data_IF_138531535367
#
_entry.id   IF_138531535367
#
_cell.length_a   1.000
_cell.length_b   1.000
_cell.length_c   1.000
_cell.angle_alpha   90.00
_cell.angle_beta   90.00
_cell.angle_gamma   90.00
#
_symmetry.space_group_name_H-M   'P 1'
#
loop_
_entity.id
_entity.type
_entity.pdbx_description
1 polymer ?
#
# COMPACT_ATOMS: atom_id res chain seq x y z
N UNK A 1 16.35 -9.84 1.33
CA UNK A 1 15.96 -8.67 1.98
C UNK A 1 14.99 -9.36 2.88
N UNK A 2 14.28 -10.50 2.90
CA UNK A 2 12.83 -10.73 4.08
C UNK A 2 13.11 -12.05 4.97
N UNK A 3 14.88 -11.91 5.13
CA UNK A 3 15.25 -13.02 6.56
C UNK A 3 15.22 -12.95 7.72
N UNK A 4 15.21 -11.49 8.26
CA UNK A 4 15.05 -10.47 9.51
C UNK A 4 13.39 -10.67 10.27
N UNK A 5 12.49 -10.42 8.78
CA UNK A 5 11.15 -10.59 9.57
C UNK A 5 10.21 -11.97 9.45
N UNK A 6 11.07 -13.03 8.68
CA UNK A 6 11.21 -14.47 8.90
C UNK A 6 11.30 -15.21 9.92
N UNK A 7 12.83 -14.75 10.45
CA UNK A 7 13.12 -15.08 11.92
C UNK A 7 12.93 -14.79 12.86
N UNK A 8 12.18 -13.06 12.86
CA UNK A 8 11.01 -12.59 13.82
C UNK A 8 10.39 -13.70 14.12
N UNK A 9 9.24 -13.86 12.94
CA UNK A 9 7.96 -14.58 12.95
C UNK A 9 8.32 -16.24 13.43
N UNK A 10 9.28 -16.80 13.46
CA UNK A 10 10.07 -18.17 13.65
C UNK A 10 10.07 -18.01 15.68
N UNK A 11 10.33 -17.21 16.36
CA UNK A 11 10.84 -17.28 17.45
C UNK A 11 9.99 -17.50 18.51
N UNK A 12 8.77 -18.44 18.57
CA UNK A 12 7.86 -18.45 19.04
C UNK A 12 7.27 -19.52 19.37
N UNK A 13 8.25 -20.67 18.87
CA UNK A 13 7.64 -22.52 18.43
C UNK A 13 6.59 -23.13 19.74
N UNK A 14 6.32 -22.47 20.81
CA UNK A 14 5.83 -22.91 21.90
C UNK A 14 4.41 -23.05 22.35
N UNK A 15 3.56 -22.40 21.56
CA UNK A 15 2.05 -22.40 21.56
C UNK A 15 1.49 -22.89 20.90
N UNK A 16 1.18 -24.20 21.14
CA UNK A 16 0.05 -24.73 19.84
C UNK A 16 -1.03 -25.22 19.93
N UNK A 17 -1.60 -23.71 19.65
CA UNK A 17 -3.34 -23.62 19.38
C UNK A 17 -3.70 -22.49 18.57
N UNK A 18 -3.33 -21.67 17.88
CA UNK A 18 -3.33 -20.66 17.16
C UNK A 18 -2.25 -20.43 16.09
N UNK A 19 -2.07 -21.13 15.17
CA UNK A 19 -1.11 -20.91 14.14
C UNK A 19 -1.93 -20.16 12.75
N UNK A 20 -1.26 -19.14 12.11
CA UNK A 20 -1.17 -18.82 10.54
C UNK A 20 -0.24 -19.24 9.68
N UNK A 21 -0.32 -19.06 8.41
CA UNK A 21 0.76 -18.87 7.87
C UNK A 21 1.52 -17.55 7.33
N UNK A 22 2.77 -17.62 6.81
CA UNK A 22 3.29 -16.77 6.31
C UNK A 22 3.64 -17.41 5.10
N UNK A 23 2.38 -16.27 4.04
CA UNK A 23 2.64 -16.12 2.71
C UNK A 23 3.62 -16.20 1.97
N UNK A 24 3.77 -17.13 0.99
CA UNK A 24 4.68 -17.43 0.04
C UNK A 24 5.77 -18.06 0.78
N UNK A 25 5.49 -19.23 1.83
CA UNK A 25 6.08 -19.85 2.73
C UNK A 25 5.63 -21.44 2.95
N UNK A 26 6.26 -21.96 3.59
CA UNK A 26 5.93 -23.23 4.33
C UNK A 26 5.55 -23.21 5.74
N UNK A 27 5.72 -22.08 6.38
CA UNK A 27 6.30 -21.72 7.74
C UNK A 27 4.54 -21.36 8.14
N UNK A 28 4.22 -21.42 9.64
CA UNK A 28 3.38 -21.00 10.25
C UNK A 28 4.15 -20.58 11.66
N UNK A 29 3.08 -19.76 12.37
CA UNK A 29 3.84 -18.60 13.39
C UNK A 29 2.51 -18.70 13.96
N UNK A 30 2.78 -18.06 15.25
CA UNK A 30 1.01 -17.37 16.12
C UNK A 30 0.71 -16.74 15.16
N UNK A 31 -0.48 -16.02 15.37
CA UNK A 31 -1.23 -15.25 14.46
C UNK A 31 -0.93 -13.67 14.69
N UNK A 32 -0.37 -13.82 16.08
CA UNK A 32 0.11 -11.99 16.04
C UNK A 32 1.52 -12.00 15.19
N UNK A 33 2.41 -12.52 15.11
CA UNK A 33 3.92 -12.69 14.22
C UNK A 33 3.85 -13.48 12.92
N UNK A 34 2.87 -14.02 12.44
CA UNK A 34 2.33 -14.26 11.03
C UNK A 34 1.70 -12.63 10.67
N UNK A 35 0.89 -12.30 11.34
CA UNK A 35 0.16 -11.16 10.80
C UNK A 35 1.10 -9.73 10.76
N UNK A 36 2.07 -9.54 11.61
CA UNK A 36 2.75 -9.05 11.65
C UNK A 36 3.75 -8.56 9.82
N UNK A 37 4.61 -10.66 10.16
CA UNK A 37 5.09 -10.72 8.93
C UNK A 37 4.55 -10.41 7.82
N UNK A 38 2.91 -11.05 7.46
CA UNK A 38 2.24 -10.87 6.59
C UNK A 38 1.89 -9.59 5.99
N UNK A 39 1.88 -8.92 7.02
CA UNK A 39 1.55 -7.07 6.80
C UNK A 39 2.97 -6.26 5.88
N UNK A 40 3.97 -6.93 6.54
CA UNK A 40 5.23 -5.99 6.48
C UNK A 40 5.76 -6.28 4.77
N UNK A 41 5.44 -7.63 4.61
CA UNK A 41 5.61 -8.34 3.09
C UNK A 41 4.45 -7.67 2.29
N UNK A 42 2.90 -7.60 2.77
CA UNK A 42 2.31 -7.08 1.54
C UNK A 42 2.79 -5.19 1.02
N UNK A 43 3.52 -4.54 2.14
CA UNK A 43 3.68 -3.53 1.95
C UNK A 43 5.47 -3.41 1.24
N UNK A 44 6.21 -3.97 1.30
CA UNK A 44 7.52 -4.39 0.94
C UNK A 44 7.83 -3.56 -0.46
N UNK A 45 7.24 -3.89 -1.44
CA UNK A 45 7.47 -3.41 -2.37
C UNK A 45 6.50 -2.00 -3.16
N UNK A 46 5.95 -1.45 -2.05
CA UNK A 46 5.43 -0.25 -2.00
C UNK A 46 4.32 -0.51 -3.23
N UNK A 47 3.71 -1.46 -3.91
CA UNK A 47 2.87 -2.38 -4.38
C UNK A 47 1.63 -2.51 -4.80
N UNK A 48 1.37 -2.20 -3.43
CA UNK A 48 0.08 -2.50 -3.19
C UNK A 48 -1.00 -1.69 -3.36
N UNK A 49 -2.67 -1.69 -2.90
CA UNK A 49 -2.98 -0.22 -3.27
C UNK A 49 -2.56 1.51 -2.39
N UNK A 50 -3.62 2.18 -2.91
CA UNK A 50 -3.45 3.28 -2.07
C UNK A 50 -5.01 4.07 -2.58
N UNK A 51 -5.99 4.57 -1.45
CA UNK A 51 -6.80 5.18 -1.53
C UNK A 51 -6.19 6.89 -1.86
N UNK A 52 -6.39 6.93 -2.65
CA UNK A 52 -6.17 8.37 -3.39
C UNK A 52 -6.35 9.56 -2.33
N UNK A 53 -7.47 9.80 -2.02
CA UNK A 53 -7.84 11.13 -1.11
C UNK A 53 -6.80 11.18 -0.26
N UNK A 54 -5.86 10.33 0.84
CA UNK A 54 -5.43 10.19 1.41
C UNK A 54 -3.98 9.47 1.35
N UNK A 55 -3.55 9.26 0.55
CA UNK A 55 -2.44 8.26 0.56
C UNK A 55 -2.24 7.29 1.43
N UNK A 56 -3.18 6.42 2.09
CA UNK A 56 -3.23 5.56 3.15
C UNK A 56 -3.26 4.20 1.94
N UNK A 57 -2.77 3.43 2.26
CA UNK A 57 -2.59 2.09 1.79
C UNK A 57 -3.44 1.05 2.61
N UNK A 58 -4.26 0.95 2.46
CA UNK A 58 -5.07 0.46 3.15
C UNK A 58 -5.41 -1.48 3.06
N UNK A 59 -5.08 -1.90 2.33
CA UNK A 59 -5.09 -3.24 2.00
C UNK A 59 -3.94 -4.44 3.03
N UNK A 60 -2.80 -3.27 3.37
CA UNK A 60 -1.64 -4.11 3.90
C UNK A 60 -1.48 -3.93 5.21
N UNK A 61 -2.16 -3.40 5.99
CA UNK A 61 -2.70 -3.17 7.44
C UNK A 61 -3.91 -3.95 7.86
N UNK A 62 -4.65 -4.45 7.06
CA UNK A 62 -5.96 -4.80 6.84
C UNK A 62 -6.13 -6.66 6.69
N UNK A 63 -5.88 -6.96 5.45
CA UNK A 63 -5.60 -8.28 5.26
C UNK A 63 -5.14 -9.47 6.13
N UNK A 64 -3.70 -9.00 6.18
CA UNK A 64 -3.13 -9.93 7.17
C UNK A 64 -3.68 -10.91 8.23
N UNK A 65 -4.16 -9.24 9.11
CA UNK A 65 -5.35 -9.99 10.42
C UNK A 65 -6.37 -10.51 9.82
N UNK A 66 -7.43 -10.31 8.93
CA UNK A 66 -8.37 -10.89 8.53
C UNK A 66 -7.74 -12.52 7.91
N UNK A 67 -6.96 -12.63 7.40
CA UNK A 67 -6.62 -13.98 6.63
C UNK A 67 -5.99 -15.10 7.93
N UNK A 68 -5.30 -14.51 8.96
CA UNK A 68 -4.49 -15.11 10.49
C UNK A 68 -5.67 -15.62 10.57
N UNK A 69 -6.64 -14.64 11.10
CA UNK A 69 -8.27 -15.10 11.56
C UNK A 69 -8.62 -16.36 10.85
N UNK A 70 -8.93 -15.66 9.64
CA UNK A 70 -9.87 -16.75 8.45
C UNK A 70 -9.40 -17.86 8.56
N UNK A 71 -7.66 -18.18 8.10
CA UNK A 71 -6.87 -19.66 8.08
C UNK A 71 -7.65 -20.29 9.86
N UNK A 72 -7.01 -19.04 10.87
CA UNK A 72 -7.57 -20.57 12.00
C UNK A 72 -8.76 -20.46 12.33
N UNK A 73 -9.60 -20.00 11.78
CA UNK A 73 -11.12 -20.34 12.14
C UNK A 73 -11.73 -21.33 11.41
N UNK A 74 -11.34 -21.45 10.10
CA UNK A 74 -11.83 -22.01 8.98
C UNK A 74 -12.80 -20.94 8.33
N UNK A 75 -12.99 -20.10 8.21
CA UNK A 75 -13.69 -19.31 7.90
C UNK A 75 -13.88 -19.36 6.24
N UNK A 76 -14.77 -18.80 5.26
CA UNK A 76 -15.20 -18.70 4.30
C UNK A 76 -14.61 -17.89 3.30
N UNK A 77 -13.84 -17.89 2.27
CA UNK A 77 -14.15 -16.44 1.08
C UNK A 77 -14.82 -15.29 1.21
N UNK A 78 -16.10 -15.45 1.25
CA UNK A 78 -16.93 -14.61 1.24
C UNK A 78 -16.82 -13.45 3.18
N UNK A 79 -16.63 -14.75 3.97
CA UNK A 79 -16.37 -13.98 5.49
C UNK A 79 -15.29 -12.88 5.34
N UNK A 80 -14.18 -13.64 4.96
CA UNK A 80 -12.83 -13.20 4.73
C UNK A 80 -12.77 -11.65 4.61
N UNK A 81 -13.71 -11.65 2.64
CA UNK A 81 -13.88 -10.39 2.13
C UNK A 81 -14.61 -9.28 2.66
N UNK A 82 -15.76 -9.90 3.17
CA UNK A 82 -16.65 -9.32 4.10
C UNK A 82 -15.90 -8.57 5.32
N UNK A 83 -15.17 -8.91 6.37
CA UNK A 83 -14.04 -8.39 7.43
C UNK A 83 -13.02 -7.60 6.54
N UNK A 84 -12.67 -7.63 5.49
CA UNK A 84 -11.65 -6.85 4.55
C UNK A 84 -11.79 -5.33 4.15
N UNK A 85 -12.93 -5.62 3.57
CA UNK A 85 -13.94 -4.60 3.04
C UNK A 85 -14.20 -3.69 4.16
N UNK A 86 -14.52 -4.51 5.32
CA UNK A 86 -15.46 -3.22 6.26
C UNK A 86 -14.12 -2.24 6.71
N UNK A 87 -12.96 -3.51 7.20
CA UNK A 87 -11.97 -2.68 7.49
C UNK A 87 -11.26 -2.26 6.82
N UNK A 88 -10.76 -1.62 5.22
CA UNK A 88 -10.79 -0.95 4.82
C UNK A 88 -11.47 0.04 4.14
N UNK A 89 -12.89 0.20 4.62
CA UNK A 89 -13.88 1.38 4.75
C UNK A 89 -13.38 2.06 5.77
N UNK A 90 -13.42 1.42 7.07
CA UNK A 90 -13.41 2.08 8.38
C UNK A 90 -11.87 3.20 8.23
N UNK A 91 -10.90 2.32 7.93
CA UNK A 91 -9.40 2.65 7.76
C UNK A 91 -9.26 4.08 6.91
N UNK A 92 -9.83 3.75 5.87
CA UNK A 92 -9.96 5.07 4.62
C UNK A 92 -10.63 6.51 5.65
N UNK A 93 -12.12 5.91 6.10
CA UNK A 93 -12.93 6.89 6.82
C UNK A 93 -12.23 7.91 7.92
N UNK A 94 -11.43 7.04 8.64
CA UNK A 94 -11.01 7.53 9.50
C UNK A 94 -9.81 8.79 9.07
N UNK A 95 -9.30 7.82 7.91
CA UNK A 95 -8.03 8.65 7.13
C UNK A 95 -8.63 10.13 6.70
N UNK A 96 -9.60 10.07 5.74
CA UNK A 96 -10.96 11.10 5.49
C UNK A 96 -11.12 12.35 6.71
N UNK A 97 -11.26 11.80 7.35
CA UNK A 97 -11.76 12.36 8.53
C UNK A 97 -10.71 13.36 9.02
N UNK A 98 -9.10 13.23 9.09
CA UNK A 98 -8.05 14.16 9.73
C UNK A 98 -7.27 14.43 8.24
N UNK A 99 -7.26 14.02 7.07
CA UNK A 99 -6.47 14.13 5.79
C UNK A 99 -6.96 15.71 5.80
N UNK A 100 -5.99 16.34 5.17
CA UNK A 100 -3.99 16.62 4.88
C UNK A 100 -3.71 16.84 6.59
N UNK A 101 -4.33 17.35 7.26
CA UNK A 101 -3.34 17.89 8.56
C UNK A 101 -2.78 16.93 9.44
N UNK A 102 -3.26 15.81 9.73
CA UNK A 102 -2.35 14.44 10.54
C UNK A 102 -1.21 14.03 9.37
N UNK A 103 -0.97 14.23 8.32
CA UNK A 103 -0.44 13.36 7.43
C UNK A 103 1.09 15.04 7.20
N UNK A 104 0.50 16.03 7.16
CA UNK A 104 1.36 17.20 7.44
C UNK A 104 2.09 17.21 8.38
N UNK A 105 1.81 17.18 9.27
CA UNK A 105 2.21 17.09 10.93
C UNK A 105 3.50 15.71 10.56
N UNK A 106 3.66 15.12 9.86
CA UNK A 106 4.62 13.64 9.74
C UNK A 106 4.13 12.60 9.76
N UNK A 107 2.62 12.39 10.39
CA UNK A 107 2.29 10.86 10.83
C UNK A 107 2.10 10.11 9.33
N UNK A 108 2.87 8.60 9.25
CA UNK A 108 2.42 8.29 8.09
C UNK A 108 0.84 7.52 8.49
N UNK A 109 -0.32 7.95 7.60
CA UNK A 109 -1.18 7.61 8.11
C UNK A 109 -1.70 6.19 7.58
N UNK A 110 -1.01 5.62 7.12
CA UNK A 110 -1.34 3.49 6.68
C UNK A 110 -0.92 3.08 8.18
N UNK A 111 -0.08 3.81 8.98
CA UNK A 111 0.43 3.30 10.14
C UNK A 111 -0.45 3.63 11.57
N UNK A 112 -1.53 4.86 10.97
CA UNK A 112 -1.93 5.31 12.26
C UNK A 112 -3.40 5.05 12.14
N UNK A 113 -3.59 4.95 11.28
CA UNK A 113 -5.46 4.47 10.73
C UNK A 113 -5.26 2.96 10.34
N UNK A 114 -4.06 2.04 9.71
CA UNK A 114 -4.38 0.72 9.61
C UNK A 114 -4.98 0.01 10.60
N UNK A 115 -4.49 0.76 11.70
CA UNK A 115 -4.72 0.19 13.24
C UNK A 115 -6.40 -0.26 13.29
N UNK A 116 -7.32 0.47 13.25
CA UNK A 116 -8.65 0.56 12.69
C UNK A 116 -9.11 -0.55 12.13
N UNK A 117 -8.24 -0.41 10.74
CA UNK A 117 -8.70 -1.47 9.76
C UNK A 117 -8.80 -3.10 10.02
N UNK A 118 -7.55 -2.98 10.08
CA UNK A 118 -7.18 -4.45 10.71
C UNK A 118 -8.35 -4.63 12.43
N UNK A 119 -8.47 -3.79 13.39
CA UNK A 119 -9.50 -4.08 14.19
C UNK A 119 -10.72 -4.53 14.00
N UNK A 120 -11.56 -3.68 13.13
CA UNK A 120 -12.92 -3.78 12.19
C UNK A 120 -12.79 -4.88 11.48
N UNK A 121 -11.70 -5.60 10.54
CA UNK A 121 -11.39 -7.08 10.19
C UNK A 121 -11.83 -8.00 10.80
N UNK A 122 -10.57 -8.22 12.52
CA UNK A 122 -10.53 -9.19 12.93
C UNK A 122 -11.99 -8.80 14.00
N UNK A 123 -12.37 -8.31 14.57
CA UNK A 123 -13.68 -7.87 15.00
C UNK A 123 -14.94 -8.45 14.40
N UNK A 124 -15.44 -8.45 13.00
CA UNK A 124 -16.05 -8.85 12.08
C UNK A 124 -16.05 -10.52 12.22
N UNK A 125 -14.60 -11.10 11.75
CA UNK A 125 -14.73 -12.19 11.93
C UNK A 125 -14.61 -12.91 13.47
N UNK A 126 -14.41 -12.36 14.29
CA UNK A 126 -14.56 -12.74 16.17
C UNK A 126 -16.17 -12.54 16.21
N UNK A 127 -17.04 -11.86 15.38
CA UNK A 127 -18.37 -11.44 15.83
C UNK A 127 -18.42 -10.43 16.88
N UNK A 128 -17.95 -9.53 17.33
CA UNK A 128 -17.71 -8.95 18.29
C UNK A 128 -19.33 -8.02 18.62
N UNK A 129 -19.27 -7.89 19.43
CA UNK A 129 -20.82 -7.38 19.90
C UNK A 129 -20.68 -5.66 19.79
N UNK A 130 -21.41 -4.92 20.43
CA UNK A 130 -21.27 -3.29 20.37
C UNK A 130 -20.52 -3.07 21.62
N UNK A 131 -20.57 -3.40 22.30
CA UNK A 131 -19.72 -3.03 24.05
C UNK A 131 -18.44 -3.75 23.57
N UNK A 132 -18.21 -5.21 23.28
CA UNK A 132 -16.85 -5.10 22.68
C UNK A 132 -16.48 -4.39 20.86
N UNK A 133 -16.92 -4.14 20.65
CA UNK A 133 -16.48 -3.61 19.16
C UNK A 133 -15.70 -2.03 19.63
N UNK A 134 -16.74 -1.48 20.27
CA UNK A 134 -16.08 -0.16 21.30
C UNK A 134 -14.93 -0.10 21.76
N UNK A 135 -14.96 -1.42 22.78
CA UNK A 135 -13.36 -1.51 23.40
C UNK A 135 -12.43 -1.40 22.61
N UNK A 136 -12.77 -2.69 21.65
CA UNK A 136 -11.88 -2.69 20.41
C UNK A 136 -10.98 -1.67 19.99
N UNK A 137 -12.06 -1.00 19.50
CA UNK A 137 -11.75 0.80 19.00
C UNK A 137 -10.80 1.10 19.80
N UNK A 138 -11.17 1.54 20.80
CA UNK A 138 -10.44 1.88 22.25
C UNK A 138 -9.08 1.50 22.16
N UNK A 139 -8.84 -0.10 22.31
CA UNK A 139 -7.63 -0.65 22.40
C UNK A 139 -6.83 -0.11 21.24
N UNK A 140 -7.76 -0.52 19.82
CA UNK A 140 -7.19 -0.24 18.37
C UNK A 140 -6.35 2.00 18.50
N UNK A 141 -6.85 2.50 19.04
CA UNK A 141 -6.48 3.70 19.03
C UNK A 141 -5.39 4.07 19.68
N UNK A 142 -5.08 3.34 21.17
CA UNK A 142 -3.95 3.88 21.98
C UNK A 142 -2.68 3.11 21.36
N UNK A 143 -2.92 2.25 20.22
CA UNK A 143 -1.59 1.74 19.67
C UNK A 143 -1.57 2.38 18.20
N UNK A 144 -2.05 3.21 17.80
CA UNK A 144 -1.54 4.26 16.43
C UNK A 144 -0.40 4.41 16.61
N UNK A 145 0.74 4.08 15.64
CA UNK A 145 2.09 4.67 15.52
C UNK A 145 2.60 4.89 14.14
N UNK A 146 3.60 5.74 13.97
CA UNK A 146 4.42 5.41 12.31
C UNK A 146 4.70 7.07 12.29
N UNK A 147 5.42 7.51 11.42
CA UNK A 147 6.37 8.70 11.03
C UNK A 147 6.66 8.41 10.22
N UNK A 148 6.65 9.75 9.42
CA UNK A 148 6.96 9.95 8.16
C UNK A 148 8.82 9.58 7.68
N UNK A 149 9.50 10.39 8.68
CA UNK A 149 10.76 10.32 8.83
C UNK A 149 11.58 9.23 8.11
N UNK A 150 10.80 7.66 8.23
CA UNK A 150 11.89 6.10 7.73
C UNK A 150 11.37 6.17 6.59
N UNK A 151 10.77 6.56 5.58
CA UNK A 151 10.30 6.89 4.16
C UNK A 151 11.42 6.39 3.31
N UNK A 152 11.57 5.16 2.69
CA UNK A 152 13.04 5.12 1.93
C UNK A 152 13.96 4.07 2.82
N UNK A 153 12.93 3.33 3.48
CA UNK A 153 13.74 3.00 4.80
C UNK A 153 12.95 1.31 4.75
N UNK A 154 13.08 0.45 5.39
CA UNK A 154 13.01 -1.16 5.62
C UNK A 154 12.08 -0.65 7.00
N UNK A 155 11.80 0.62 7.28
CA UNK A 155 11.03 0.82 9.19
C UNK A 155 9.18 0.94 8.01
N UNK A 156 9.61 1.64 6.91
CA UNK A 156 7.92 2.14 5.99
C UNK A 156 7.39 0.73 6.07
N UNK A 157 7.48 -0.53 5.62
CA UNK A 157 6.49 -1.26 5.43
C UNK A 157 6.34 -2.08 6.69
N UNK A 158 7.06 -1.75 7.68
CA UNK A 158 6.72 -2.03 9.24
C UNK A 158 5.71 -1.35 9.81
N UNK A 159 5.53 -0.62 9.58
CA UNK A 159 3.81 0.23 10.02
C UNK A 159 3.01 -0.62 9.59
N UNK A 160 2.63 -1.09 8.23
CA UNK A 160 1.87 -1.40 7.98
C UNK A 160 1.55 -2.97 8.56
N UNK A 161 2.86 -3.67 8.72
CA UNK A 161 2.54 -4.92 9.95
C UNK A 161 2.32 -4.75 11.06
N UNK A 162 3.17 -3.71 11.59
CA UNK A 162 2.46 -3.22 13.13
C UNK A 162 1.17 -3.22 13.68
N UNK A 163 0.39 -2.11 12.54
CA UNK A 163 -0.90 -2.10 12.79
C UNK A 163 -1.70 -3.04 12.49
N UNK A 164 -1.37 -4.06 11.73
CA UNK A 164 -2.33 -5.61 11.44
C UNK A 164 -2.02 -5.94 12.25
N UNK A 165 -1.00 -6.05 13.06
CA UNK A 165 -0.86 -6.41 14.52
C UNK A 165 -1.74 -6.43 15.57
N UNK A 166 -1.55 -5.12 15.63
CA UNK A 166 -1.99 -4.17 16.94
C UNK A 166 -3.81 -4.22 17.05
N UNK A 167 -4.17 -4.31 16.08
CA UNK A 167 -5.66 -4.15 15.47
C UNK A 167 -6.26 -5.25 15.74
N UNK A 168 -5.24 -6.34 15.23
CA UNK A 168 -5.88 -8.09 15.86
C UNK A 168 -5.54 -8.18 17.28
N UNK A 169 -4.54 -7.66 17.66
CA UNK A 169 -4.54 -7.63 19.71
C UNK A 169 -5.68 -6.96 20.28
N UNK A 170 -5.93 -5.98 19.72
CA UNK A 170 -6.80 -5.21 20.34
C UNK A 170 -8.39 -5.99 20.01
N UNK A 171 -8.77 -6.39 18.95
CA UNK A 171 -9.86 -7.35 19.03
C UNK A 171 -9.81 -9.05 20.35
N UNK A 172 -8.96 -9.45 19.59
CA UNK A 172 -8.93 -10.19 20.61
C UNK A 172 -8.99 -10.49 21.91
N UNK A 173 -8.01 -9.27 22.69
CA UNK A 173 -8.39 -8.62 23.81
C UNK A 173 -10.06 -8.44 24.37
N UNK A 174 -10.12 -7.28 23.35
CA UNK A 174 -12.13 -7.05 23.59
C UNK A 174 -12.75 -8.22 23.30
N UNK A 175 -12.45 -9.26 22.65
CA UNK A 175 -13.25 -10.51 23.00
C UNK A 175 -13.27 -10.76 24.15
N UNK A 176 -12.39 -11.03 24.80
CA UNK A 176 -12.49 -11.56 26.55
C UNK A 176 -12.47 -11.00 27.58
N UNK A 177 -13.41 -9.39 27.07
CA UNK A 177 -13.69 -8.51 27.80
C UNK A 177 -12.81 -7.87 28.66
N UNK A 178 -11.53 -7.44 27.85
CA UNK A 178 -10.82 -6.62 28.13
C UNK A 178 -11.46 -4.92 27.57
N UNK A 179 -11.25 -3.97 28.71
CA UNK A 179 -12.12 -2.51 28.22
C UNK A 179 -11.24 -1.38 28.21
N UNK A 180 -11.79 -0.31 27.33
CA UNK A 180 -11.13 0.78 26.96
C UNK A 180 -11.91 1.97 26.53
N UNK A 181 -11.79 3.00 26.34
CA UNK A 181 -12.33 4.03 25.82
C UNK A 181 -13.23 3.91 25.21
N UNK A 182 -14.61 3.91 25.14
CA UNK A 182 -15.64 3.71 24.36
C UNK A 182 -16.25 5.00 23.36
N UNK A 183 -15.16 6.08 23.67
CA UNK A 183 -15.21 7.44 22.82
C UNK A 183 -14.12 7.88 22.52
N UNK A 184 -13.29 6.96 21.70
CA UNK A 184 -11.84 7.17 21.97
C UNK A 184 -11.96 7.83 20.30
N UNK A 185 -12.91 8.53 19.55
CA UNK A 185 -12.72 9.01 18.56
C UNK A 185 -13.25 10.72 18.94
N UNK A 186 -13.99 10.96 19.20
CA UNK A 186 -15.03 11.97 20.00
C UNK A 186 -14.38 12.40 21.46
N UNK A 187 -13.39 11.74 22.18
CA UNK A 187 -13.32 11.99 23.54
C UNK A 187 -11.94 12.93 23.62
N UNK A 188 -12.40 14.25 24.49
CA UNK A 188 -11.70 15.18 24.87
C UNK A 188 -10.04 15.00 24.54
N UNK A 189 -9.78 13.96 24.86
CA UNK A 189 -8.26 13.28 24.66
C UNK A 189 -7.85 12.22 23.56
N UNK A 190 -9.15 12.07 22.74
CA UNK A 190 -9.23 10.93 21.76
C UNK A 190 -8.50 10.83 20.94
N UNK A 191 -8.52 10.23 20.17
CA UNK A 191 -7.55 9.48 18.69
C UNK A 191 -7.29 11.23 18.05
N UNK A 192 -8.76 12.00 17.23
CA UNK A 192 -8.60 13.27 16.45
C UNK A 192 -7.62 14.13 17.05
N UNK A 193 -8.37 14.47 18.62
CA UNK A 193 -7.74 15.82 19.00
C UNK A 193 -6.40 15.29 19.61
N UNK A 194 -5.61 14.37 19.54
CA UNK A 194 -4.29 14.10 20.12
C UNK A 194 -3.40 14.15 19.01
N UNK A 195 -4.06 13.27 17.61
CA UNK A 195 -2.84 12.94 16.53
C UNK A 195 -3.22 13.79 15.28
N UNK A 196 -4.35 14.73 15.21
CA UNK A 196 -4.88 15.90 14.14
C UNK A 196 -4.82 17.39 14.28
N UNK A 197 -4.16 18.20 13.81
CA UNK A 197 -4.84 20.08 14.19
C UNK A 197 -6.45 20.17 13.53
N UNK A 198 -6.37 19.47 12.45
CA UNK A 198 -7.93 19.77 11.69
C UNK A 198 -8.31 18.58 11.56
N UNK A 199 -9.62 18.01 11.92
CA UNK A 199 -10.61 16.88 11.30
C UNK A 199 -11.93 16.85 11.53
N UNK A 200 -12.83 16.50 10.77
CA UNK A 200 -14.06 16.58 10.71
C UNK A 200 -14.61 14.85 11.21
N UNK A 201 -15.23 14.69 11.99
CA UNK A 201 -15.86 13.60 13.19
C UNK A 201 -17.13 13.35 11.82
N UNK A 202 -17.76 14.19 11.51
CA UNK A 202 -19.35 13.87 10.78
C UNK A 202 -18.33 12.70 9.33
N UNK A 203 -17.73 13.11 8.70
CA UNK A 203 -17.26 11.77 7.74
C UNK A 203 -17.13 10.55 8.48
N UNK A 204 -17.20 9.75 9.81
CA UNK A 204 -17.21 8.88 9.70
C UNK A 204 -18.27 8.08 9.95
N UNK A 205 -19.50 8.54 9.88
CA UNK A 205 -20.68 8.54 9.58
C UNK A 205 -21.80 8.99 8.52
N UNK A 206 -21.26 10.25 8.05
CA UNK A 206 -21.50 10.67 7.02
C UNK A 206 -22.21 9.77 5.61
N UNK A 207 -23.04 9.21 5.29
CA UNK A 207 -23.63 8.67 4.11
C UNK A 207 -22.97 6.81 4.15
N UNK A 208 -23.03 6.67 5.62
CA UNK A 208 -22.57 5.11 5.88
C UNK A 208 -23.36 4.34 5.35
N UNK A 209 -22.99 3.13 4.62
CA UNK A 209 -23.28 2.33 3.59
C UNK A 209 -24.35 2.36 2.48
N UNK A 210 -24.12 4.17 2.33
CA UNK A 210 -24.22 4.23 1.19
C UNK A 210 -23.11 4.85 -0.20
N UNK A 211 -22.27 5.74 0.42
CA UNK A 211 -21.21 6.14 -0.36
C UNK A 211 -19.73 4.88 0.84
N UNK A 212 -19.12 4.43 -0.20
CA UNK A 212 -17.82 3.75 0.10
C UNK A 212 -16.54 4.06 -0.07
N UNK A 213 -15.89 4.67 0.60
CA UNK A 213 -14.67 5.02 0.93
C UNK A 213 -13.54 4.15 0.17
N UNK A 214 -13.77 2.42 0.21
CA UNK A 214 -12.90 1.74 -0.57
C UNK A 214 -13.30 1.60 -2.66
N UNK A 215 -14.01 2.61 -2.83
CA UNK A 215 -14.41 2.92 -4.07
C UNK A 215 -13.20 3.86 -4.96
N UNK A 216 -12.31 4.94 -3.47
CA UNK A 216 -11.80 5.93 -4.11
C UNK A 216 -10.07 5.36 -3.75
N UNK A 217 -10.11 3.82 -3.64
CA UNK A 217 -9.04 3.14 -3.95
C UNK A 217 -8.38 2.47 -4.98
N UNK A 218 -7.29 3.18 -5.56
CA UNK A 218 -6.51 2.64 -6.65
C UNK A 218 -5.46 1.54 -6.38
N UNK A 219 -5.59 0.85 -7.53
CA UNK A 219 -4.20 -0.48 -7.64
C UNK A 219 -3.49 -0.50 -8.43
N UNK A 220 -1.90 -0.04 -7.25
CA UNK A 220 -0.99 0.31 -8.28
C UNK A 220 -0.11 -0.30 -9.28
N UNK A 221 -0.26 0.34 -10.57
CA UNK A 221 0.83 -0.27 -12.20
C UNK A 221 2.31 -0.50 -11.68
N UNK A 222 2.87 0.61 -10.94
CA UNK A 222 4.29 0.55 -10.50
C UNK A 222 5.05 0.45 -9.32
N UNK A 223 5.83 -0.20 -8.86
CA UNK A 223 6.47 -0.60 -8.15
C UNK A 223 7.25 0.67 -6.47
N UNK A 224 6.20 1.23 -6.62
CA UNK A 224 6.51 2.87 -5.84
C UNK A 224 5.72 4.11 -5.37
N UNK A 225 6.80 4.78 -4.65
CA UNK A 225 5.28 5.57 -3.80
C UNK A 225 4.41 6.43 -5.42
N UNK A 226 3.00 6.55 -5.50
CA UNK A 226 1.84 6.74 -5.86
C UNK A 226 2.65 8.31 -7.05
N UNK A 227 2.66 9.50 -6.08
CA UNK A 227 3.01 10.36 -6.85
C UNK A 227 3.90 10.50 -7.95
N UNK A 228 4.70 9.09 -8.10
CA UNK A 228 5.61 8.95 -9.56
C UNK A 228 4.37 8.27 -10.47
N UNK A 229 3.61 8.19 -10.06
CA UNK A 229 3.03 7.25 -11.31
C UNK A 229 1.97 8.16 -12.50
N UNK A 230 2.00 9.32 -12.11
CA UNK A 230 1.56 10.09 -13.61
C UNK A 230 2.42 10.17 -14.26
N UNK A 231 3.82 10.74 -13.96
CA UNK A 231 5.54 10.68 -14.54
C UNK A 231 5.67 9.58 -15.29
N UNK A 232 5.67 8.40 -14.47
CA UNK A 232 6.10 6.70 -15.15
C UNK A 232 4.68 7.03 -16.43
N UNK A 233 3.26 7.32 -16.13
CA UNK A 233 2.33 6.80 -17.39
C UNK A 233 3.35 8.08 -18.87
N UNK A 234 3.42 9.13 -18.51
CA UNK A 234 3.89 10.15 -19.32
C UNK A 234 5.33 9.53 -20.01
N UNK A 235 6.37 9.22 -19.21
CA UNK A 235 7.23 8.60 -20.15
C UNK A 235 6.93 7.46 -20.60
N UNK A 236 6.51 6.43 -20.07
CA UNK A 236 5.68 5.42 -21.11
C UNK A 236 5.21 5.97 -22.37
N UNK A 237 4.15 6.83 -22.29
CA UNK A 237 3.18 6.98 -23.14
C UNK A 237 4.32 7.93 -24.50
N UNK A 238 5.35 8.93 -23.88
CA UNK A 238 5.95 9.53 -24.74
C UNK A 238 7.16 8.22 -25.68
N UNK A 239 7.64 7.06 -24.58
CA UNK A 239 8.32 6.42 -25.25
C UNK A 239 7.55 5.29 -26.46
N UNK A 240 6.61 5.25 -26.21
CA UNK A 240 5.50 4.69 -27.42
C UNK A 240 4.89 5.44 -28.60
N UNK A 241 4.77 6.44 -28.38
CA UNK A 241 4.80 7.71 -29.39
C UNK A 241 5.41 8.09 -30.39
N UNK A 242 7.07 8.37 -29.56
CA UNK A 242 8.25 8.99 -30.60
C UNK A 242 8.99 7.80 -30.34
N UNK A 243 10.12 8.39 -31.16
CA UNK A 243 11.62 7.42 -31.74
C UNK A 243 12.26 8.41 -30.88
N UNK A 244 13.07 7.90 -29.97
CA UNK A 244 14.07 8.57 -29.45
C UNK A 244 15.31 8.02 -29.22
N UNK A 245 16.39 8.73 -28.80
CA UNK A 245 17.46 7.91 -28.79
C UNK A 245 18.12 9.19 -27.40
N UNK A 246 18.52 8.80 -26.35
CA UNK A 246 18.98 9.39 -25.15
C UNK A 246 19.99 10.71 -25.27
N UNK A 247 20.95 10.36 -26.17
CA UNK A 247 21.76 11.19 -26.58
C UNK A 247 21.25 12.52 -27.16
N UNK A 248 19.71 12.40 -27.94
CA UNK A 248 19.59 13.50 -28.56
C UNK A 248 18.45 14.28 -27.76
N UNK A 249 18.13 13.92 -26.02
CA UNK A 249 17.51 14.63 -25.02
C UNK A 249 18.48 15.54 -24.87
N UNK A 250 17.95 16.87 -24.40
CA UNK A 250 18.63 17.89 -23.43
C UNK A 250 18.39 18.12 -22.28
N UNK A 251 16.80 18.00 -21.98
CA UNK A 251 16.77 17.95 -20.91
C UNK A 251 15.27 17.39 -20.65
N UNK A 252 14.61 16.71 -20.06
CA UNK A 252 13.16 16.74 -19.29
C UNK A 252 12.92 17.28 -18.27
N UNK A 253 11.37 18.03 -18.43
CA UNK A 253 10.90 19.13 -17.16
C UNK A 253 9.84 18.51 -17.11
N UNK A 254 9.28 18.17 -16.12
CA UNK A 254 7.83 17.83 -15.17
C UNK A 254 7.26 19.16 -14.18
N UNK A 255 6.24 18.97 -14.72
CA UNK A 255 5.00 19.75 -14.19
C UNK A 255 4.77 19.16 -13.39
N UNK A 256 4.32 19.36 -11.82
CA UNK A 256 3.90 18.33 -10.52
C UNK A 256 3.14 19.32 -9.57
N UNK A 257 2.65 18.05 -8.64
CA UNK A 257 2.08 18.17 -7.70
C UNK A 257 3.18 18.66 -6.59
N UNK A 258 2.78 19.32 -5.54
CA UNK A 258 3.77 19.69 -4.34
C UNK A 258 3.94 18.74 -3.54
N UNK A 259 3.56 17.67 -3.41
CA UNK A 259 3.76 16.34 -3.05
C UNK A 259 5.05 15.38 -3.45
N UNK A 260 5.25 15.84 -5.20
CA UNK A 260 6.25 15.26 -5.81
C UNK A 260 7.65 15.48 -5.30
N UNK A 261 8.08 16.50 -5.51
CA UNK A 261 9.28 17.14 -4.83
C UNK A 261 9.58 16.77 -3.32
N UNK A 262 8.24 17.15 -2.40
CA UNK A 262 8.15 16.63 -1.14
C UNK A 262 8.57 15.12 -0.64
N UNK A 263 8.01 14.12 -1.15
CA UNK A 263 8.13 12.92 -0.79
C UNK A 263 9.26 12.02 -1.83
N UNK A 264 9.28 12.51 -2.83
CA UNK A 264 10.40 11.75 -3.81
C UNK A 264 11.21 12.28 -4.92
N UNK A 265 11.47 14.14 -4.32
CA UNK A 265 12.29 14.61 -4.97
C UNK A 265 14.00 14.65 -4.34
N UNK A 266 13.89 14.05 -3.11
CA UNK A 266 15.31 13.84 -2.27
C UNK A 266 16.40 13.24 -2.77
N UNK A 267 15.85 11.74 -3.61
CA UNK A 267 16.68 10.83 -3.65
C UNK A 267 16.89 11.37 -5.52
N UNK A 268 17.76 12.14 -5.76
CA UNK A 268 18.30 12.38 -7.29
C UNK A 268 18.89 11.30 -7.59
N UNK A 269 20.15 10.90 -6.68
CA UNK A 269 21.08 10.12 -6.89
C UNK A 269 21.08 8.85 -5.87
N UNK A 270 19.69 8.12 -5.75
CA UNK A 270 19.63 6.77 -5.35
C UNK A 270 20.69 5.57 -5.12
N UNK A 271 21.39 5.49 -3.94
CA UNK A 271 22.21 4.37 -3.76
C UNK A 271 21.36 2.97 -4.16
N UNK A 272 20.78 2.39 -3.22
CA UNK A 272 19.70 1.38 -3.73
C UNK A 272 18.68 1.27 -4.13
N UNK A 273 18.14 -0.25 -4.67
CA UNK A 273 16.62 -0.18 -5.46
C UNK A 273 15.82 0.75 -4.29
N UNK A 274 15.73 0.12 -3.17
CA UNK A 274 14.74 0.92 -2.34
C UNK A 274 14.55 2.25 -2.36
N UNK A 275 15.83 3.05 -2.33
CA UNK A 275 15.69 4.72 -2.71
C UNK A 275 15.08 4.93 -4.16
N UNK A 276 15.56 4.31 -4.88
CA UNK A 276 14.82 4.22 -6.44
C UNK A 276 13.52 4.57 -6.27
N UNK A 277 12.45 3.46 -5.26
CA UNK A 277 11.22 3.68 -5.48
C UNK A 277 10.64 5.11 -5.02
N UNK A 278 11.41 6.01 -4.10
CA UNK A 278 11.39 7.30 -3.54
C UNK A 278 11.99 8.86 -4.45
N UNK A 279 12.79 8.12 -5.69
CA UNK A 279 12.94 9.43 -6.44
C UNK A 279 12.20 9.25 -7.88
N UNK A 280 11.70 10.67 -8.30
CA UNK A 280 10.46 10.70 -9.38
C UNK A 280 11.94 10.77 -11.43
N UNK A 281 13.29 10.90 -10.42
CA UNK A 281 14.05 11.09 -11.34
C UNK A 281 14.30 10.04 -11.44
N UNK A 282 14.63 8.94 -10.84
CA UNK A 282 14.72 6.92 -11.28
C UNK A 282 13.49 6.40 -11.94
N UNK A 283 12.05 7.02 -11.52
CA UNK A 283 10.77 6.53 -11.92
C UNK A 283 10.79 7.09 -12.56
N UNK A 284 10.95 8.32 -13.42
CA UNK A 284 10.79 8.36 -14.71
C UNK A 284 11.66 7.74 -15.91
N UNK A 285 13.11 8.23 -15.36
CA UNK A 285 14.05 7.18 -16.23
C UNK A 285 13.88 5.79 -16.80
N UNK A 286 13.65 5.29 -15.47
CA UNK A 286 12.99 3.58 -16.03
C UNK A 286 12.07 3.49 -16.51
N UNK A 287 10.89 4.15 -16.53
CA UNK A 287 9.36 4.46 -17.50
C UNK A 287 9.91 4.54 -19.47
N UNK A 288 10.90 5.76 -18.85
CA UNK A 288 11.30 5.70 -20.55
C UNK A 288 12.10 4.71 -20.99
N UNK A 289 13.18 4.07 -20.34
CA UNK A 289 14.11 3.36 -20.80
C UNK A 289 13.62 1.83 -20.81
N UNK A 290 12.54 1.31 -20.10
CA UNK A 290 12.33 -0.25 -19.66
C UNK A 290 10.63 0.06 -20.38
N UNK A 291 10.07 1.01 -20.23
CA UNK A 291 8.60 0.97 -20.54
C UNK A 291 7.85 0.10 -19.42
N UNK A 292 8.15 0.21 -18.25
CA UNK A 292 8.01 -0.04 -17.24
C UNK A 292 8.65 0.00 -15.48
N UNK A 293 7.54 0.28 -14.76
CA UNK A 293 8.00 0.42 -13.16
C UNK A 293 7.80 -0.62 -12.44
N UNK A 294 8.01 -2.03 -12.26
CA UNK A 294 8.17 -3.28 -11.52
C UNK A 294 9.00 -3.30 -10.41
N UNK A 295 9.35 -3.88 -9.54
CA UNK A 295 10.18 -4.01 -8.68
C UNK A 295 11.66 -4.57 -9.30
N UNK A 296 11.67 -5.19 -10.74
CA UNK A 296 12.20 -4.86 -11.28
C UNK A 296 13.64 -3.92 -11.63
N UNK A 297 12.55 -3.08 -12.30
CA UNK A 297 13.43 -1.87 -12.28
C UNK A 297 13.49 -0.84 -11.15
N UNK A 298 13.61 -1.31 -9.81
CA UNK A 298 13.88 -0.94 -8.59
C UNK A 298 15.26 -1.51 -8.05
N UNK A 299 15.75 -2.17 -8.72
CA UNK A 299 17.21 -3.35 -7.96
C UNK A 299 18.42 -2.32 -8.10
N UNK A 300 19.82 -2.57 -7.01
CA UNK A 300 20.63 -1.90 -6.92
C UNK A 300 21.18 -2.03 -7.77
N UNK A 301 21.13 -2.91 -8.96
CA UNK A 301 21.82 -3.31 -10.51
C UNK A 301 21.30 -1.82 -11.11
N UNK A 302 20.06 -1.37 -11.55
CA UNK A 302 19.26 -0.96 -12.12
C UNK A 302 19.40 0.72 -11.75
N UNK A 303 19.65 1.01 -10.80
CA UNK A 303 19.90 1.92 -9.46
C UNK A 303 20.91 3.08 -10.31
N UNK A 304 22.01 1.75 -10.30
CA UNK A 304 23.68 2.15 -10.92
C UNK A 304 23.30 2.04 -12.29
N UNK A 305 22.65 1.57 -13.34
CA UNK A 305 22.73 2.09 -14.65
C UNK A 305 23.37 3.48 -15.04
N UNK A 306 24.02 3.59 -16.03
CA UNK A 306 24.46 4.23 -16.49
C UNK A 306 23.70 5.21 -17.26
N UNK A 307 23.08 4.99 -17.96
CA UNK A 307 21.93 4.93 -18.97
C UNK A 307 20.30 5.85 -18.49
N UNK A 308 20.33 4.78 -17.47
CA UNK A 308 19.17 5.56 -16.26
C UNK A 308 19.87 6.72 -15.12
N UNK A 309 21.23 6.51 -14.72
CA UNK A 309 21.72 7.91 -14.56
C UNK A 309 21.93 9.15 -15.38
N UNK A 310 22.60 8.87 -17.12
CA UNK A 310 22.23 10.07 -17.35
C UNK A 310 20.84 10.52 -17.63
N UNK A 311 19.72 10.15 -17.53
CA UNK A 311 18.84 10.34 -17.75
C UNK A 311 18.25 10.90 -16.48
N UNK A 312 18.72 10.56 -15.09
CA UNK A 312 17.83 11.49 -13.57
C UNK A 312 18.84 12.76 -13.90
N UNK A 313 19.98 13.15 -14.13
CA UNK A 313 20.94 14.26 -14.21
C UNK A 313 20.01 15.28 -15.32
N UNK A 314 19.49 14.82 -16.16
CA UNK A 314 18.44 15.99 -17.03
C UNK A 314 17.44 16.17 -17.10
N UNK A 315 16.89 15.24 -15.60
CA UNK A 315 15.56 15.48 -15.25
C UNK A 315 15.00 16.58 -14.18
N UNK A 316 14.24 17.12 -14.43
CA UNK A 316 13.88 18.08 -13.21
C UNK A 316 12.60 18.91 -12.72
N UNK A 317 11.71 19.28 -12.31
CA UNK A 317 10.47 19.26 -11.71
C UNK A 317 10.03 20.90 -11.76
N UNK A 318 8.85 21.51 -12.08
CA UNK A 318 8.38 22.42 -11.12
C UNK A 318 6.98 22.17 -10.47
N UNK A 319 6.73 22.92 -9.65
CA UNK A 319 5.67 22.65 -8.93
C UNK A 319 4.03 23.43 -9.79
N UNK A 320 3.41 22.71 -9.77
CA UNK A 320 1.61 23.46 -10.06
C UNK A 320 0.80 23.51 -9.18
N UNK A 321 0.25 24.29 -8.42
CA UNK A 321 -1.10 24.53 -7.26
C UNK A 321 -2.09 23.87 -7.77
N UNK A 322 -2.07 24.12 -8.68
CA UNK A 322 -3.84 23.74 -9.93
C UNK A 322 -4.00 22.17 -9.97
N UNK A 323 -2.57 20.93 -9.89
CA UNK A 323 -2.61 20.15 -9.86
C UNK A 323 -3.22 18.76 -8.44
N UNK A 324 -3.46 17.91 -8.95
CA UNK A 324 -3.34 16.81 -7.81
C UNK A 324 -2.81 15.60 -7.99
N UNK A 325 -2.48 15.00 -7.43
CA UNK A 325 -1.04 14.01 -7.28
C UNK A 325 -1.53 13.10 -8.02
N UNK A 326 -2.84 12.70 -9.08
CA UNK A 326 -2.71 12.08 -10.82
C UNK A 326 -2.60 12.63 -11.69
N UNK A 327 -2.13 13.88 -11.48
CA UNK A 327 -1.80 14.41 -12.58
C UNK A 327 -0.24 14.59 -12.88
N UNK A 328 0.32 15.14 -14.16
CA UNK A 328 1.93 15.39 -14.80
C UNK A 328 1.64 16.16 -16.20
N UNK A 329 2.40 17.02 -16.53
CA UNK A 329 2.77 17.29 -17.76
C UNK A 329 4.35 16.72 -17.67
N UNK A 330 4.67 16.63 -18.73
CA UNK A 330 6.14 16.43 -19.14
C UNK A 330 6.58 17.18 -20.44
N UNK A 331 7.65 17.43 -20.57
CA UNK A 331 8.33 18.44 -21.79
C UNK A 331 9.24 17.82 -21.74
N UNK A 332 9.65 17.11 -23.50
CA UNK A 332 10.70 16.57 -23.48
C UNK A 332 11.98 17.42 -24.52
N UNK A 333 12.31 18.26 -24.26
CA UNK A 333 13.41 19.06 -25.13
C UNK A 333 14.31 18.30 -25.39
N UNK A 334 14.59 18.39 -27.08
CA UNK A 334 15.89 17.89 -27.76
C UNK A 334 17.18 18.68 -27.76
N UNK A 335 18.11 18.50 -28.53
CA UNK A 335 19.20 19.09 -28.45
C UNK A 335 18.79 20.19 -29.56
N UNK A 336 17.94 19.67 -30.64
CA UNK A 336 17.80 20.67 -31.51
C UNK A 336 16.64 21.32 -31.40
N UNK A 337 16.66 21.71 -29.86
CA UNK A 337 15.27 22.40 -29.22
C UNK A 337 13.77 22.60 -29.73
N UNK A 338 13.67 21.42 -30.17
CA UNK A 338 12.05 20.70 -30.91
C UNK A 338 11.74 20.06 -28.78
N UNK A 339 10.51 20.48 -28.87
CA UNK A 339 9.81 19.73 -27.67
C UNK A 339 8.44 19.17 -28.24
N UNK A 340 8.94 18.13 -27.38
CA UNK A 340 7.48 17.03 -27.10
C UNK A 340 7.02 16.93 -25.99
N UNK A 341 5.58 17.23 -25.87
CA UNK A 341 4.44 17.61 -24.48
C UNK A 341 4.04 15.78 -24.21
N UNK A 342 3.81 16.08 -23.09
CA UNK A 342 3.41 14.69 -22.67
C UNK A 342 2.36 15.01 -21.40
N UNK A 343 1.02 15.17 -21.16
CA UNK A 343 -0.23 14.95 -20.98
C UNK A 343 -0.83 13.98 -20.04
N UNK A 344 -1.02 13.90 -18.75
CA UNK A 344 -1.49 12.79 -17.78
C UNK A 344 -2.32 13.56 -16.73
N UNK A 345 -3.49 13.51 -17.29
CA UNK A 345 -4.74 13.80 -16.44
C UNK A 345 -5.31 13.05 -15.26
N UNK A 346 -5.26 11.71 -15.54
CA UNK A 346 -5.25 10.59 -14.30
C UNK A 346 -4.71 9.69 -14.61
N UNK A 347 -3.83 9.31 -13.42
CA UNK A 347 -2.81 8.21 -13.92
C UNK A 347 -3.33 6.93 -13.54
N UNK A 348 -2.72 5.53 -14.34
CA UNK A 348 -2.96 4.67 -14.27
C UNK A 348 -3.35 3.92 -12.70
N UNK A 349 -4.10 3.01 -12.96
CA UNK A 349 -4.08 2.48 -11.58
C UNK A 349 -5.02 3.32 -10.30
N UNK A 350 -5.30 4.61 -10.71
CA UNK A 350 -6.42 6.07 -10.18
C UNK A 350 -7.73 5.64 -10.27
N UNK A 351 -8.68 5.77 -9.17
CA UNK A 351 -10.00 5.37 -9.07
C UNK A 351 -10.58 5.77 -10.29
N UNK A 352 -10.08 7.01 -11.60
CA UNK A 352 -10.67 7.69 -12.70
C UNK A 352 -10.20 6.64 -13.66
N UNK A 353 -8.81 6.02 -14.09
CA UNK A 353 -8.30 5.17 -14.63
C UNK A 353 -7.61 4.16 -13.66
N UNK A 354 -8.55 2.75 -13.84
CA UNK A 354 -8.40 1.87 -13.28
C UNK A 354 -7.99 0.67 -14.09
N UNK A 355 -7.01 0.13 -13.01
CA UNK A 355 -6.16 -1.19 -13.88
C UNK A 355 -7.66 -1.98 -14.29
N UNK A 356 -7.34 -2.35 -15.79
CA UNK A 356 -8.08 -3.86 -16.23
C UNK A 356 -8.10 -5.13 -15.57
N UNK A 357 -8.79 -6.49 -15.58
CA UNK A 357 -9.07 -7.15 -15.23
C UNK A 357 -7.35 -7.74 -15.68
N UNK A 358 -7.15 -7.77 -16.97
CA UNK A 358 -5.56 -8.34 -17.75
C UNK A 358 -4.55 -7.94 -17.21
N UNK A 359 -4.62 -6.33 -16.55
CA UNK A 359 -3.40 -5.75 -15.90
C UNK A 359 -3.45 -6.11 -15.17
N UNK A 360 -4.12 -6.32 -13.91
CA UNK A 360 -3.90 -6.99 -12.63
C UNK A 360 -3.87 -8.22 -12.88
N UNK A 361 -4.05 -9.46 -13.64
CA UNK A 361 -3.31 -10.67 -14.07
C UNK A 361 -1.96 -10.76 -14.48
N UNK A 362 -2.04 -9.79 -15.41
CA UNK A 362 -0.10 -9.23 -15.46
C UNK A 362 0.76 -8.91 -14.72
N UNK A 363 0.13 -8.26 -13.55
CA UNK A 363 0.86 -7.89 -12.53
C UNK A 363 1.33 -8.80 -11.25
N UNK A 364 -0.32 -9.95 -11.03
CA UNK A 364 -0.17 -10.85 -10.47
C UNK A 364 1.49 -11.78 -10.86
N UNK A 365 1.00 -11.84 -12.30
CA UNK A 365 2.43 -13.01 -13.18
C UNK A 365 3.54 -12.95 -12.65
N UNK A 366 3.66 -11.08 -13.08
CA UNK A 366 5.16 -10.75 -12.72
C UNK A 366 5.70 -11.05 -11.54
N UNK A 367 4.76 -10.85 -10.31
CA UNK A 367 5.05 -11.03 -8.87
C UNK A 367 5.11 -12.60 -8.49
N UNK A 368 4.66 -13.44 -9.30
CA UNK A 368 4.53 -14.87 -8.81
C UNK A 368 5.09 -16.33 -9.09
N UNK A 369 5.14 -15.65 -10.95
CA UNK A 369 5.63 -16.52 -11.94
C UNK A 369 6.62 -17.28 -12.12
N UNK A 370 7.68 -16.37 -11.50
CA UNK A 370 9.04 -17.00 -11.63
C UNK A 370 8.84 -17.47 -10.00
N UNK A 371 8.65 -17.34 -9.50
CA UNK A 371 8.91 -18.54 -8.15
C UNK A 371 7.68 -19.58 -7.84
N UNK A 372 6.35 -19.64 -8.13
CA UNK A 372 5.66 -20.86 -8.10
C UNK A 372 5.49 -21.42 -9.34
N UNK A 373 6.29 -21.11 -10.28
CA UNK A 373 5.76 -21.32 -11.86
C UNK A 373 4.77 -21.41 -12.39
N UNK A 374 4.33 -21.90 -13.90
CA UNK A 374 3.19 -21.34 -14.46
C UNK A 374 1.76 -21.59 -14.39
N UNK A 375 2.02 -23.26 -13.99
CA UNK A 375 0.79 -24.20 -13.44
C UNK A 375 -0.05 -23.75 -12.23
N UNK A 376 1.44 -23.55 -10.83
CA UNK A 376 0.33 -23.04 -9.85
C UNK A 376 0.02 -21.80 -9.39
N UNK A 377 0.76 -21.21 -10.62
CA UNK A 377 0.51 -19.63 -10.61
C UNK A 377 -0.86 -19.24 -11.43
N UNK A 378 -0.87 -19.78 -12.18
CA UNK A 378 -2.46 -20.31 -13.20
C UNK A 378 -3.53 -20.72 -11.86
N UNK A 379 -3.45 -21.45 -11.45
CA UNK A 379 -4.42 -21.85 -10.32
C UNK A 379 -4.85 -21.19 -9.42
N UNK A 380 -3.56 -20.57 -8.98
CA UNK A 380 -4.24 -19.94 -7.55
C UNK A 380 -4.39 -18.16 -7.97
N UNK A 381 -4.35 -17.72 -9.63
CA UNK A 381 -5.25 -16.66 -9.43
C UNK A 381 -6.30 -16.66 -10.22
N UNK A 382 -6.74 -17.99 -10.37
CA UNK A 382 -8.25 -18.94 -10.63
C UNK A 382 -8.97 -18.43 -9.78
N UNK A 383 -8.71 -19.33 -8.34
CA UNK A 383 -8.96 -19.59 -7.16
C UNK A 383 -8.85 -17.74 -6.46
N UNK A 384 -8.46 -17.11 -6.64
CA UNK A 384 -8.13 -15.81 -6.28
C UNK A 384 -9.27 -14.92 -6.72
N UNK A 385 -9.55 -15.29 -8.22
CA UNK A 385 -10.31 -14.85 -8.77
C UNK A 385 -12.17 -15.19 -8.25
N UNK A 386 -12.07 -15.95 -8.00
CA UNK A 386 -13.41 -16.83 -7.23
C UNK A 386 -13.44 -16.99 -6.10
N UNK A 387 -12.55 -16.20 -5.17
CA UNK A 387 -12.31 -16.42 -3.55
C UNK A 387 -13.71 -16.55 -2.86
N UNK A 388 -14.81 -16.04 -3.09
CA UNK A 388 -16.33 -15.96 -3.08
C UNK A 388 -16.63 -16.81 -2.53
N UNK A 389 -16.14 -18.10 -3.62
CA UNK A 389 -16.80 -19.40 -3.59
C UNK A 389 -15.92 -20.57 -2.58
N UNK A 390 -15.03 -19.68 -2.18
CA UNK A 390 -14.21 -20.52 -1.75
C UNK A 390 -14.25 -20.75 0.37
N UNK A 391 -15.21 -22.41 0.50
CA UNK A 391 -15.85 -22.20 1.83
C UNK A 391 -14.78 -22.71 2.69
N UNK A 392 -12.77 -22.78 2.73
CA UNK A 392 -11.95 -22.39 3.71
C UNK A 392 -10.78 -22.15 3.09
N UNK A 393 -10.78 -20.41 3.55
CA UNK A 393 -9.60 -19.64 3.29
C UNK A 393 -8.16 -20.65 3.35
N UNK A 394 -8.01 -21.35 4.35
CA UNK A 394 -6.93 -22.42 4.72
C UNK A 394 -6.38 -23.28 3.68
N UNK A 395 -7.24 -23.62 2.95
CA UNK A 395 -7.03 -24.56 1.55
C UNK A 395 -6.28 -23.39 0.35
N UNK A 396 -6.09 -22.25 0.61
CA UNK A 396 -5.57 -21.26 -0.23
C UNK A 396 -3.71 -21.87 -0.01
N UNK A 397 -3.29 -21.76 0.97
CA UNK A 397 -1.92 -21.30 1.54
C UNK A 397 -1.49 -22.76 0.46
N UNK A 398 -1.49 -23.89 0.79
CA UNK A 398 -0.60 -24.95 -0.02
C UNK A 398 -0.45 -24.54 -1.30
N UNK A 399 -1.06 -23.93 -1.83
CA UNK A 399 -0.62 -23.25 -3.31
C UNK A 399 0.33 -22.11 -3.15
N UNK A 400 0.66 -21.45 -2.36
CA UNK A 400 1.14 -20.34 -2.12
C UNK A 400 2.69 -20.54 -1.40
N UNK A 401 3.18 -21.81 -1.64
CA UNK A 401 4.19 -22.79 -0.45
C UNK A 401 5.24 -22.85 -2.19
N UNK A 402 6.32 -21.91 -1.54
CA UNK A 402 7.69 -22.33 -2.32
C UNK A 402 8.69 -23.77 -2.06
#
# INVERSE_FOLDING_TARGET
>A
KNYSIHSFALGNENTNKQLASIVGTNIKSNLDNATLANGYLGHLEDFDDTHFPTIIHPSSPTFPSALALAENMGKSGKEFLLASILGIEICCRVGVAMHPSHYDQGWHITGTTGVFGSAIASATLLNLNQLQLQNCLGIAGTQAAGIREVFGTMSKPFHAGRSSQSGLLAANLASKGFTSATNIFEGRRGFFDVLAPEYDLNILTENLGSKWEIFQNGLKPYACGVVNHPLIDAMIKFKNENQFTINKIKNIKAYVHYLVPELVGHKQHPAIGLEGKFSFHHSMAVGLLYGRATPLEYTDTIVKDSDVEKLRNIIECEIREDFTEEQAIVEVTYIDNTVAIVEIGSCSGSPENPLTDKQLTDKFNILVQETLGEQKTKQLLDLLWNLEEVDDVASIFPMMHI
#
